data_IF_595806458798
#
_entry.id   IF_595806458798
#
_cell.length_a   1.000
_cell.length_b   1.000
_cell.length_c   1.000
_cell.angle_alpha   90.00
_cell.angle_beta   90.00
_cell.angle_gamma   90.00
#
_symmetry.space_group_name_H-M   'P 1'
#
loop_
_entity.id
_entity.type
_entity.pdbx_description
1 polymer ?
#
# COMPACT_ATOMS: atom_id res chain seq x y z
N UNK A 1 10.05 2.30 31.20
CA UNK A 1 11.11 2.81 29.95
C UNK A 1 10.24 1.82 28.66
N UNK A 2 9.90 2.25 27.65
CA UNK A 2 9.74 1.75 26.54
C UNK A 2 10.86 1.73 26.06
N UNK A 3 11.66 0.51 25.89
CA UNK A 3 12.98 0.76 24.66
C UNK A 3 12.73 1.20 23.31
N UNK A 4 13.35 1.64 23.19
CA UNK A 4 13.63 2.51 21.45
C UNK A 4 13.36 1.28 20.72
N UNK A 5 12.81 1.12 19.63
CA UNK A 5 13.05 -0.25 19.05
C UNK A 5 13.62 0.27 18.13
N UNK A 6 14.82 -0.30 18.25
CA UNK A 6 16.05 -0.79 17.49
C UNK A 6 16.03 -0.67 15.45
N UNK A 7 14.74 -1.30 15.83
CA UNK A 7 14.18 -1.28 13.95
C UNK A 7 13.61 -0.13 13.35
N UNK A 8 14.04 0.38 11.95
CA UNK A 8 13.48 1.61 11.52
C UNK A 8 11.46 1.06 11.15
N UNK A 9 11.21 2.45 11.72
CA UNK A 9 9.43 2.11 11.02
C UNK A 9 9.22 1.95 9.77
N UNK A 10 8.23 1.74 9.31
CA UNK A 10 7.74 1.25 8.05
C UNK A 10 7.69 2.43 7.04
N UNK A 11 7.54 3.61 7.54
CA UNK A 11 7.49 4.95 7.12
C UNK A 11 9.31 5.23 6.76
N UNK A 12 10.54 5.15 7.64
CA UNK A 12 11.90 5.16 7.34
C UNK A 12 12.30 4.11 6.59
N UNK A 13 11.67 2.87 6.54
CA UNK A 13 12.50 1.95 5.78
C UNK A 13 11.65 1.98 4.58
N UNK A 14 10.91 2.40 4.39
CA UNK A 14 10.17 3.12 3.30
C UNK A 14 10.59 4.29 2.11
N UNK A 15 10.95 5.28 3.16
CA UNK A 15 11.87 6.70 2.61
C UNK A 15 13.18 5.77 1.97
N UNK A 16 13.70 5.44 3.10
CA UNK A 16 15.39 4.82 2.63
C UNK A 16 15.09 4.12 1.60
N UNK A 17 14.18 3.20 1.26
CA UNK A 17 14.12 2.03 0.07
C UNK A 17 14.23 2.92 -1.32
N UNK A 18 12.71 3.98 -1.28
CA UNK A 18 13.04 4.67 -2.27
C UNK A 18 13.80 5.46 -2.14
N UNK A 19 14.65 6.14 -1.76
CA UNK A 19 15.98 6.87 -1.81
C UNK A 19 17.19 5.92 -2.74
N UNK A 20 17.28 4.74 -2.12
CA UNK A 20 18.47 4.21 -2.53
C UNK A 20 18.16 2.99 -4.01
N UNK A 21 16.70 3.33 -4.49
CA UNK A 21 16.77 2.40 -5.50
C UNK A 21 16.10 3.75 -6.68
N UNK A 22 16.04 5.50 -6.21
CA UNK A 22 15.60 6.17 -7.42
C UNK A 22 16.88 6.70 -7.14
N UNK A 23 18.18 6.60 -6.40
CA UNK A 23 19.39 6.88 -6.90
C UNK A 23 20.20 6.78 -8.48
N UNK A 24 20.52 7.38 -8.86
CA UNK A 24 21.13 7.34 -10.34
C UNK A 24 20.66 5.99 -10.77
N UNK A 25 19.13 5.75 -11.09
CA UNK A 25 18.72 4.63 -11.53
C UNK A 25 18.25 5.08 -12.71
N UNK A 26 19.07 4.83 -14.09
CA UNK A 26 18.38 4.89 -15.28
C UNK A 26 17.55 4.31 -16.25
N UNK A 27 17.31 3.26 -15.42
CA UNK A 27 15.97 1.76 -15.28
C UNK A 27 14.76 1.57 -14.69
N UNK A 28 14.67 2.52 -13.85
CA UNK A 28 13.46 2.98 -13.14
C UNK A 28 13.52 1.56 -12.21
N UNK A 29 12.68 1.33 -11.27
CA UNK A 29 12.11 0.43 -10.26
C UNK A 29 11.10 0.13 -9.59
N UNK A 30 10.87 -1.00 -8.66
CA UNK A 30 9.52 -1.48 -8.62
C UNK A 30 10.08 -1.87 -7.05
N UNK A 31 9.36 -0.83 -5.87
CA UNK A 31 9.25 -1.62 -4.81
C UNK A 31 7.70 -1.22 -3.94
N UNK A 32 7.29 -2.72 -3.39
CA UNK A 32 6.61 -3.06 -2.45
C UNK A 32 6.55 -2.66 -1.39
N UNK A 33 5.78 -1.82 -0.61
CA UNK A 33 5.78 -1.81 0.97
C UNK A 33 4.56 -2.61 1.36
N UNK A 34 4.75 -3.08 2.53
CA UNK A 34 3.37 -4.04 3.04
C UNK A 34 3.11 -3.30 4.52
N UNK A 35 1.80 -3.12 4.61
CA UNK A 35 1.29 -2.86 5.81
C UNK A 35 0.81 -3.77 6.82
N UNK A 36 1.58 -4.90 6.91
CA UNK A 36 0.73 -6.11 7.21
C UNK A 36 0.02 -6.74 8.55
N UNK A 37 0.05 -5.64 9.32
CA UNK A 37 -0.57 -5.89 11.06
C UNK A 37 -1.18 -5.09 10.84
N UNK A 38 -1.96 -4.47 9.60
CA UNK A 38 -3.45 -4.23 10.01
C UNK A 38 -4.50 -5.12 9.84
N UNK A 39 -4.13 -5.93 9.03
CA UNK A 39 -4.22 -7.75 8.49
C UNK A 39 -4.52 -8.20 9.91
N UNK A 40 -3.14 -8.38 10.38
CA UNK A 40 -2.40 -9.17 11.75
C UNK A 40 -3.81 -8.71 13.13
N UNK A 41 -3.69 -7.47 13.34
CA UNK A 41 -4.87 -6.57 14.03
C UNK A 41 -6.83 -7.46 13.58
N UNK A 42 -6.78 -7.01 12.41
CA UNK A 42 -8.48 -7.23 11.95
C UNK A 42 -8.70 -8.66 12.45
N UNK A 43 -7.81 -9.97 12.56
CA UNK A 43 -7.89 -11.28 12.50
C UNK A 43 -8.00 -11.33 13.83
N UNK A 44 -7.20 -10.39 14.86
CA UNK A 44 -7.44 -10.68 16.01
C UNK A 44 -8.43 -9.77 16.85
N UNK A 45 -9.53 -9.04 15.86
CA UNK A 45 -10.57 -8.12 16.21
C UNK A 45 -10.21 -7.37 17.10
N UNK A 46 -8.83 -6.57 16.90
CA UNK A 46 -8.31 -5.17 17.70
C UNK A 46 -8.35 -4.16 17.19
N UNK A 47 -9.36 -3.44 17.63
CA UNK A 47 -9.43 -2.27 16.61
C UNK A 47 -8.44 -1.01 16.84
N UNK A 48 -8.42 -0.98 17.99
CA UNK A 48 -6.95 0.19 18.28
C UNK A 48 -5.79 -0.39 18.11
N UNK A 49 -5.44 -1.43 18.39
CA UNK A 49 -4.61 -1.62 17.22
C UNK A 49 -4.00 -2.11 15.81
N UNK A 50 -5.22 -2.02 15.17
CA UNK A 50 -5.55 -2.14 13.39
C UNK A 50 -5.12 -0.59 13.29
N UNK A 51 -6.10 0.55 14.04
CA UNK A 51 -5.96 1.91 13.77
C UNK A 51 -4.58 2.21 13.62
N UNK A 52 -3.92 1.96 14.88
CA UNK A 52 -2.51 2.41 15.14
C UNK A 52 -1.85 2.12 13.79
N UNK A 53 -1.71 0.88 13.15
CA UNK A 53 -1.24 0.55 12.31
C UNK A 53 -1.76 0.73 10.90
N UNK A 54 -2.68 1.17 10.73
CA UNK A 54 -3.37 1.66 9.70
C UNK A 54 -2.91 3.48 9.40
N UNK A 55 -2.99 4.18 10.81
CA UNK A 55 -2.12 5.55 10.56
C UNK A 55 -0.82 5.41 10.13
N UNK A 56 -0.12 4.49 11.01
CA UNK A 56 1.35 4.53 10.58
C UNK A 56 1.79 4.52 8.83
N UNK A 57 0.78 3.17 8.13
CA UNK A 57 0.71 3.29 6.42
C UNK A 57 0.44 4.51 6.28
N UNK A 58 -0.49 4.99 6.63
CA UNK A 58 -1.47 6.20 5.64
C UNK A 58 0.08 7.20 5.75
N UNK A 59 0.54 7.73 7.16
CA UNK A 59 1.83 8.53 6.98
C UNK A 59 2.87 7.97 6.13
N UNK A 60 3.05 6.43 5.85
CA UNK A 60 4.06 6.38 4.71
C UNK A 60 3.58 6.41 3.74
N UNK A 61 2.41 6.17 3.22
CA UNK A 61 1.74 6.38 1.93
C UNK A 61 1.89 8.16 1.55
N UNK A 62 1.41 9.34 2.57
CA UNK A 62 1.80 10.67 2.19
C UNK A 62 3.47 10.80 2.43
N UNK A 63 3.85 10.27 3.03
CA UNK A 63 5.77 10.26 2.41
C UNK A 63 6.14 9.68 1.04
N UNK A 64 5.67 8.76 0.41
CA UNK A 64 6.06 8.33 -0.71
C UNK A 64 5.32 9.09 -1.62
N UNK A 65 3.99 9.59 -1.40
CA UNK A 65 3.42 10.36 -2.38
C UNK A 65 3.74 11.54 -3.24
N UNK A 66 4.48 12.14 -1.40
CA UNK A 66 5.31 13.61 -1.93
C UNK A 66 6.83 12.99 -2.15
N UNK A 67 7.70 12.16 -2.29
CA UNK A 67 8.54 11.65 -3.11
C UNK A 67 8.17 11.40 -3.97
N UNK A 68 7.36 10.74 -4.87
CA UNK A 68 6.87 10.66 -5.97
C UNK A 68 6.35 11.89 -6.91
N UNK A 69 5.73 12.59 -6.11
CA UNK A 69 5.48 14.05 -7.03
C UNK A 69 6.66 14.81 -6.95
N UNK A 70 7.70 14.99 -6.30
CA UNK A 70 8.58 15.95 -6.51
C UNK A 70 9.52 15.02 -8.33
N UNK A 71 9.47 13.78 -7.45
CA UNK A 71 10.42 12.96 -8.91
C UNK A 71 9.74 13.16 -10.18
N UNK A 72 8.45 13.53 -9.57
CA UNK A 72 8.03 13.36 -11.44
C UNK A 72 7.83 12.05 -12.45
N UNK A 73 8.33 11.10 -11.87
CA UNK A 73 8.29 9.88 -13.24
C UNK A 73 7.97 8.74 -12.10
N UNK A 74 7.35 8.40 -11.08
CA UNK A 74 6.73 7.64 -10.15
C UNK A 74 5.53 7.78 -10.04
N UNK A 75 5.05 6.64 -10.40
CA UNK A 75 3.69 5.74 -10.13
C UNK A 75 3.52 4.98 -8.74
N UNK A 76 2.79 5.72 -7.97
CA UNK A 76 2.23 4.86 -6.84
C UNK A 76 0.81 4.38 -6.99
N UNK A 77 0.87 2.73 -6.48
CA UNK A 77 -0.56 2.64 -6.41
C UNK A 77 -0.51 1.96 -4.73
N UNK A 78 -2.30 2.68 -4.29
CA UNK A 78 -2.49 2.26 -2.77
C UNK A 78 -3.66 0.72 -2.85
N UNK A 79 -3.61 0.21 -2.11
CA UNK A 79 -4.35 -1.12 -2.43
C UNK A 79 -4.45 -2.24 -0.99
N UNK A 80 -4.92 -2.92 -1.22
CA UNK A 80 -5.12 -4.15 -0.51
C UNK A 80 -5.44 -5.28 -1.21
N UNK A 81 -4.84 -6.58 -0.55
CA UNK A 81 -5.26 -7.73 -1.25
C UNK A 81 -6.06 -8.29 -0.85
N UNK A 82 -7.34 -8.01 -0.31
CA UNK A 82 -8.24 -8.77 0.56
C UNK A 82 -8.99 -7.97 1.62
N UNK A 83 -10.07 -7.85 2.45
CA UNK A 83 -10.53 -7.26 3.41
C UNK A 83 -10.70 -8.38 4.58
N UNK A 84 -10.42 -8.19 5.55
CA UNK A 84 -10.12 -8.47 6.77
C UNK A 84 -10.92 -8.67 7.99
N UNK A 85 -11.69 -8.79 8.54
CA UNK A 85 -12.52 -8.98 9.87
C UNK A 85 -14.31 -8.67 9.87
N UNK A 86 -14.13 -8.37 8.68
CA UNK A 86 -15.70 -7.67 8.40
C UNK A 86 -16.32 -6.70 8.96
N UNK A 87 -14.94 -5.75 9.02
CA UNK A 87 -15.40 -4.56 10.20
C UNK A 87 -16.51 -3.43 9.36
N UNK A 88 -17.55 -3.50 10.23
CA UNK A 88 -18.97 -2.96 9.93
C UNK A 88 -19.14 -1.83 10.64
N UNK A 89 -18.91 -0.37 10.20
CA UNK A 89 -19.59 1.07 10.89
C UNK A 89 -20.40 1.69 10.53
N UNK A 90 -21.66 1.56 11.31
CA UNK A 90 -22.35 3.02 10.86
C UNK A 90 -22.32 4.09 11.96
N UNK A 91 -22.83 5.48 11.05
CA UNK A 91 -23.01 6.54 12.25
C UNK A 91 -23.32 6.50 12.88
N UNK A 92 -22.85 6.48 14.37
CA UNK A 92 -22.82 6.31 15.76
C UNK A 92 -22.48 5.27 16.36
N UNK A 93 -22.35 4.35 15.92
CA UNK A 93 -21.49 3.49 16.18
C UNK A 93 -20.65 3.88 17.43
N UNK A 94 -20.66 3.01 18.50
CA UNK A 94 -19.31 3.02 19.28
C UNK A 94 -18.03 2.46 18.77
N UNK A 95 -17.00 3.60 18.71
CA UNK A 95 -15.57 2.40 18.46
C UNK A 95 -14.86 1.39 18.99
N UNK A 96 -15.25 0.42 18.95
CA UNK A 96 -14.87 -0.52 19.82
C UNK A 96 -15.08 -2.06 19.05
N UNK A 97 -14.30 -3.19 19.37
CA UNK A 97 -14.13 -4.31 18.65
C UNK A 97 -15.34 -4.96 18.20
N UNK A 98 -16.53 -4.16 19.41
CA UNK A 98 -17.67 -5.17 18.25
C UNK A 98 -18.35 -4.94 16.72
N UNK A 99 -17.27 -3.67 16.08
CA UNK A 99 -17.79 -3.35 14.69
C UNK A 99 -16.93 -4.51 13.73
N UNK A 100 -16.08 -5.85 14.28
CA UNK A 100 -15.65 -6.86 13.71
C UNK A 100 -17.02 -7.50 13.85
N UNK A 101 -16.52 -8.26 13.20
CA UNK A 101 -17.97 -9.23 12.43
C UNK A 101 -17.57 -11.02 12.24
N UNK A 102 -16.18 -10.93 11.82
CA UNK A 102 -15.38 -12.28 11.52
C UNK A 102 -14.27 -12.19 12.31
N UNK A 103 -13.40 -13.16 12.32
CA UNK A 103 -11.81 -13.13 12.35
C UNK A 103 -11.06 -13.88 11.10
N UNK A 104 -11.89 -13.28 9.74
CA UNK A 104 -11.11 -14.08 8.38
C UNK A 104 -11.22 -13.38 7.98
N UNK A 105 -11.23 -13.05 5.98
CA UNK A 105 -11.15 -12.50 4.99
C UNK A 105 -12.51 -12.46 4.42
N UNK A 106 -13.30 -11.82 3.89
CA UNK A 106 -14.28 -11.79 3.28
C UNK A 106 -14.01 -11.55 1.56
N UNK A 107 -14.75 -11.42 0.80
CA UNK A 107 -15.21 -11.52 -0.37
C UNK A 107 -15.44 -9.99 -0.91
N UNK A 108 -15.17 -9.10 0.01
CA UNK A 108 -15.72 -7.84 -0.11
C UNK A 108 -14.71 -6.77 -1.08
N UNK A 109 -15.14 -6.44 -2.08
CA UNK A 109 -13.90 -5.28 -2.48
C UNK A 109 -13.51 -4.72 -1.95
N UNK A 110 -11.94 -4.29 -2.35
CA UNK A 110 -10.56 -3.21 -1.65
C UNK A 110 -10.48 -2.04 -2.41
N UNK A 111 -10.66 -0.72 -1.94
CA UNK A 111 -10.01 -0.28 -2.45
C UNK A 111 -9.34 0.12 -3.55
N UNK A 112 -8.97 1.07 -4.08
CA UNK A 112 -7.48 1.08 -4.47
C UNK A 112 -6.81 2.46 -5.92
N UNK A 113 -6.21 3.00 -4.83
CA UNK A 113 -5.64 4.69 -5.75
C UNK A 113 -4.46 4.71 -6.56
N UNK A 114 -4.36 5.37 -6.98
CA UNK A 114 -3.27 6.17 -8.01
C UNK A 114 -2.94 7.14 -7.76
N UNK A 115 -1.30 7.74 -7.81
CA UNK A 115 -1.12 8.66 -7.63
C UNK A 115 0.08 8.81 -8.80
N UNK A 116 0.79 10.07 -8.75
CA UNK A 116 1.72 10.15 -9.84
C UNK A 116 1.74 10.26 -10.83
N UNK A 117 2.87 10.44 -11.73
CA UNK A 117 3.26 10.57 -13.39
C UNK A 117 2.24 9.12 -13.99
N UNK A 118 1.49 9.36 -15.43
CA UNK A 118 1.31 7.96 -15.72
C UNK A 118 -0.06 7.12 -15.58
N UNK A 119 -0.90 7.81 -14.76
CA UNK A 119 -1.75 7.24 -13.98
C UNK A 119 -2.61 6.59 -14.98
N UNK A 120 -2.33 4.94 -14.40
CA UNK A 120 -3.33 3.98 -15.18
C UNK A 120 -4.66 4.27 -15.22
N UNK A 121 -5.36 4.38 -16.54
CA UNK A 121 -7.03 4.68 -15.85
C UNK A 121 -7.11 2.74 -16.41
N UNK A 122 -7.68 2.65 -14.61
CA UNK A 122 -8.02 1.26 -14.70
C UNK A 122 -9.70 1.54 -14.75
N UNK A 123 -10.65 0.63 -14.29
CA UNK A 123 -12.31 0.91 -14.64
C UNK A 123 -12.37 1.16 -13.08
N UNK A 124 -14.01 1.27 -12.86
CA UNK A 124 -13.94 1.45 -10.97
C UNK A 124 -13.85 0.32 -10.53
N UNK A 125 -13.69 -0.67 -10.92
CA UNK A 125 -13.58 -2.31 -10.24
C UNK A 125 -12.88 -3.14 -11.42
N UNK A 126 -12.12 -3.45 -10.70
CA UNK A 126 -10.71 -4.41 -11.53
C UNK A 126 -10.57 -5.85 -11.20
N UNK A 127 -10.39 -6.67 -11.39
CA UNK A 127 -9.71 -8.08 -11.00
C UNK A 127 -8.50 -8.08 -10.50
N UNK A 128 -7.74 -8.39 -9.61
CA UNK A 128 -5.80 -8.09 -8.58
C UNK A 128 -5.16 -8.14 -9.75
N UNK A 129 -5.52 -9.03 -11.02
CA UNK A 129 -4.52 -9.23 -12.06
C UNK A 129 -4.19 -8.40 -12.79
N UNK A 130 -5.29 -7.44 -13.35
CA UNK A 130 -5.54 -6.37 -13.83
C UNK A 130 -4.35 -5.39 -13.58
N UNK A 131 -4.33 -5.47 -12.37
CA UNK A 131 -3.00 -4.27 -11.66
C UNK A 131 -1.83 -4.83 -11.98
N UNK A 132 -1.72 -5.89 -11.33
CA UNK A 132 -0.10 -6.66 -11.97
C UNK A 132 -0.10 -6.66 -13.63
N UNK A 133 -0.90 -6.80 -14.38
CA UNK A 133 -0.73 -6.32 -15.90
C UNK A 133 -0.06 -5.64 -16.39
N UNK A 134 -0.84 -4.24 -15.89
CA UNK A 134 -0.84 -2.73 -15.96
C UNK A 134 0.43 -2.56 -15.19
N UNK A 135 0.99 -2.69 -14.35
CA UNK A 135 2.15 -2.40 -13.94
C UNK A 135 3.40 -3.25 -14.80
N UNK A 136 2.92 -4.03 -15.55
CA UNK A 136 4.20 -4.47 -16.22
C UNK A 136 3.95 -3.73 -17.94
N UNK A 137 2.67 -3.48 -18.02
CA UNK A 137 2.65 -2.30 -19.36
C UNK A 137 3.35 -0.91 -18.82
N UNK A 138 3.46 -0.73 -17.77
CA UNK A 138 4.08 0.92 -17.27
C UNK A 138 6.15 -0.07 -17.30
N UNK A 139 6.29 -0.68 -16.55
CA UNK A 139 7.58 -1.05 -16.32
C UNK A 139 8.08 -1.16 -17.60
N UNK A 140 7.11 -2.02 -18.41
CA UNK A 140 7.75 -2.59 -20.38
C UNK A 140 7.98 -1.27 -20.87
N UNK A 141 6.96 -0.23 -20.70
CA UNK A 141 6.94 1.00 -21.68
C UNK A 141 8.11 2.31 -21.62
N UNK A 142 8.83 1.57 -20.87
CA UNK A 142 10.02 2.84 -20.40
C UNK A 142 11.04 2.78 -21.12
N UNK A 143 11.51 3.85 -21.73
CA UNK A 143 13.17 3.71 -22.73
C UNK A 143 14.02 3.35 -22.33
N UNK A 144 14.76 2.26 -22.22
CA UNK A 144 15.93 1.82 -21.71
C UNK A 144 15.83 0.20 -20.90
N UNK A 145 14.96 -0.36 -21.41
CA UNK A 145 15.14 -1.86 -20.15
C UNK A 145 15.20 -2.86 -21.07
N UNK A 146 15.78 -4.06 -20.67
CA UNK A 146 16.22 -4.98 -21.01
C UNK A 146 14.84 -5.59 -20.83
N UNK A 147 14.64 -6.84 -22.53
CA UNK A 147 13.50 -7.50 -22.69
C UNK A 147 13.72 -8.25 -21.05
N UNK A 148 12.98 -8.60 -20.70
CA UNK A 148 12.33 -9.30 -19.86
C UNK A 148 12.25 -10.76 -20.73
N UNK A 149 13.30 -11.82 -20.75
CA UNK A 149 12.95 -12.88 -21.79
C UNK A 149 11.36 -13.63 -21.11
N UNK A 150 10.94 -14.01 -22.10
CA UNK A 150 9.74 -14.47 -21.81
C UNK A 150 9.65 -15.95 -20.96
#
# INVERSE_FOLDING_TARGET
GETENDYPTITEAADIAFDILNNDNENGFFLMVEGSHIDKRSHANDLLGMLRHLKQFDITVERIVQKATADGDTLVIVTADHETGNLIYFNGDEFTDKLFHSGGHTAKDVNYYLFGKNCLRLGSAVDNTTIAKAIRKCVAAYPGRVNLAS
#
